data_IF_310632475044
#
_entry.id   IF_310632475044
#
_cell.length_a   1.000
_cell.length_b   1.000
_cell.length_c   1.000
_cell.angle_alpha   90.00
_cell.angle_beta   90.00
_cell.angle_gamma   90.00
#
_symmetry.space_group_name_H-M   'P 1'
#
loop_
_entity.id
_entity.type
_entity.pdbx_description
1 polymer ?
#
# COMPACT_ATOMS: atom_id res chain seq x y z
N UNK A 1 -2.18 -29.30 13.69
CA UNK A 1 -2.24 -27.83 13.44
C UNK A 1 -2.88 -26.79 14.55
N UNK A 2 -2.08 -25.89 15.40
CA UNK A 2 -3.09 -25.10 16.30
C UNK A 2 -3.60 -23.64 15.76
N UNK A 3 -4.60 -23.26 15.37
CA UNK A 3 -4.79 -21.69 15.15
C UNK A 3 -3.80 -20.42 14.86
N UNK A 4 -3.56 -19.76 14.16
CA UNK A 4 -3.32 -18.86 14.49
C UNK A 4 -3.59 -17.72 14.92
N UNK A 5 -3.32 -16.32 15.08
CA UNK A 5 -3.97 -15.15 15.61
C UNK A 5 -4.54 -14.41 14.21
N UNK A 6 -5.86 -14.01 14.46
CA UNK A 6 -6.53 -13.41 13.39
C UNK A 6 -5.79 -11.96 12.83
N UNK A 7 -6.49 -11.96 11.93
CA UNK A 7 -5.50 -10.29 10.99
C UNK A 7 -6.51 -9.93 9.68
N UNK A 8 -6.12 -8.45 10.11
CA UNK A 8 -6.95 -7.85 8.64
C UNK A 8 -6.15 -6.81 8.09
N UNK A 9 -6.38 -7.02 6.52
CA UNK A 9 -5.42 -6.53 5.75
C UNK A 9 -6.42 -5.30 4.58
N UNK A 10 -6.09 -3.78 4.98
CA UNK A 10 -6.46 -2.76 4.40
C UNK A 10 -6.40 -3.32 2.51
N UNK A 11 -7.15 -3.50 2.17
CA UNK A 11 -7.16 -4.02 0.88
C UNK A 11 -8.37 -3.50 0.39
N UNK A 12 -7.86 -2.58 -0.95
CA UNK A 12 -8.45 -1.57 -2.10
C UNK A 12 -9.52 -2.42 -2.72
N UNK A 13 -10.91 -1.81 -2.83
CA UNK A 13 -11.70 -2.38 -3.70
C UNK A 13 -11.72 -1.39 -4.60
N UNK A 14 -11.85 -1.63 -6.17
CA UNK A 14 -12.44 -0.91 -7.59
C UNK A 14 -13.77 -0.51 -7.26
N UNK A 15 -14.08 1.05 -7.85
CA UNK A 15 -15.83 1.01 -8.64
C UNK A 15 -16.61 -0.58 -9.17
N UNK A 16 -15.75 -1.07 -10.16
CA UNK A 16 -16.29 -2.29 -10.96
C UNK A 16 -16.24 -3.33 -9.63
N UNK A 17 -15.90 -3.91 -8.60
CA UNK A 17 -16.01 -4.66 -7.19
C UNK A 17 -14.57 -5.55 -7.49
N UNK A 18 -13.31 -4.85 -8.00
CA UNK A 18 -12.23 -5.64 -7.87
C UNK A 18 -11.51 -5.35 -7.43
N UNK A 19 -10.79 -6.26 -6.58
CA UNK A 19 -9.29 -6.49 -5.45
C UNK A 19 -8.95 -5.28 -6.00
N UNK A 20 -7.80 -4.56 -5.70
CA UNK A 20 -6.34 -3.92 -6.32
C UNK A 20 -5.60 -4.83 -5.83
N UNK A 21 -4.64 -5.05 -6.73
CA UNK A 21 -3.69 -5.74 -6.46
C UNK A 21 -2.24 -5.15 -6.29
N UNK A 22 -2.37 -3.75 -6.66
CA UNK A 22 -0.91 -2.94 -6.96
C UNK A 22 -1.36 -1.29 -5.98
N UNK A 23 -0.08 -0.67 -5.92
CA UNK A 23 -0.06 0.23 -4.91
C UNK A 23 -1.78 1.54 -5.84
N UNK A 24 -1.97 2.19 -4.78
CA UNK A 24 -3.16 2.97 -5.12
C UNK A 24 -2.17 4.29 -3.99
N UNK A 25 -1.56 5.80 -4.59
CA UNK A 25 -1.10 6.72 -4.04
C UNK A 25 -2.51 7.56 -4.44
N UNK A 26 -2.25 8.89 -3.40
CA UNK A 26 -3.28 9.71 -3.56
C UNK A 26 -2.12 11.04 -2.92
N UNK A 27 -2.33 12.16 -4.03
CA UNK A 27 -1.13 12.78 -2.93
C UNK A 27 -2.25 14.34 -3.10
N UNK A 28 -1.73 14.73 -1.87
CA UNK A 28 -2.46 15.98 -0.76
C UNK A 28 -1.35 17.00 -0.38
N UNK A 29 -1.58 18.25 -0.47
CA UNK A 29 -0.86 19.08 -0.08
C UNK A 29 0.02 18.51 1.64
N UNK A 30 1.61 18.37 0.42
CA UNK A 30 2.44 18.06 1.55
C UNK A 30 1.94 16.32 2.00
N UNK A 31 1.57 15.58 1.82
CA UNK A 31 1.27 14.32 2.52
C UNK A 31 0.85 13.43 0.92
N UNK A 32 1.84 11.99 1.34
CA UNK A 32 1.24 11.05 -0.06
C UNK A 32 0.28 9.56 1.26
N UNK A 33 -1.20 9.48 0.39
CA UNK A 33 -1.50 8.78 0.92
C UNK A 33 -1.52 7.59 0.27
N UNK A 34 -1.03 6.40 1.16
CA UNK A 34 -0.71 5.02 0.70
C UNK A 34 -2.26 4.12 0.71
N UNK A 35 -3.43 4.17 -0.54
CA UNK A 35 -4.52 3.30 0.01
C UNK A 35 -4.28 2.11 -0.33
N UNK A 36 -3.68 1.16 -1.22
CA UNK A 36 -3.55 0.11 -1.25
C UNK A 36 -1.69 0.14 -1.01
N UNK A 37 -1.62 -1.27 -0.69
CA UNK A 37 -0.11 -1.85 -1.31
C UNK A 37 0.04 -3.07 -1.42
N UNK A 38 1.15 -3.81 -2.32
CA UNK A 38 0.94 -5.00 -2.58
C UNK A 38 1.33 -5.89 -1.81
N UNK A 39 1.42 -7.53 -1.73
CA UNK A 39 1.13 -8.01 -0.96
C UNK A 39 2.49 -9.26 -1.19
N UNK A 40 3.23 -9.63 -0.77
CA UNK A 40 2.89 -9.76 1.11
C UNK A 40 3.84 -8.25 1.87
N UNK A 41 3.12 -7.83 2.14
CA UNK A 41 3.34 -6.52 2.73
C UNK A 41 4.33 -6.38 3.71
N UNK A 42 4.46 -7.69 4.55
CA UNK A 42 5.46 -7.90 5.58
C UNK A 42 6.97 -8.30 5.41
N UNK A 43 6.67 -9.41 4.31
CA UNK A 43 8.33 -9.74 3.51
C UNK A 43 9.07 -9.26 2.96
N UNK A 44 7.85 -8.03 1.69
CA UNK A 44 9.06 -6.87 1.24
C UNK A 44 8.58 -5.83 1.38
N UNK A 45 8.53 -5.56 3.05
CA UNK A 45 8.36 -4.19 3.39
C UNK A 45 9.76 -3.17 2.91
N UNK A 46 10.78 -3.54 2.92
CA UNK A 46 11.64 -2.58 2.66
C UNK A 46 11.74 -2.27 0.91
N UNK A 47 11.25 -2.88 0.38
CA UNK A 47 11.10 -2.48 -1.19
C UNK A 47 9.88 -1.68 -1.64
N UNK A 48 9.24 -2.30 -0.93
CA UNK A 48 7.68 -1.41 -0.41
C UNK A 48 8.32 0.26 0.06
N UNK A 49 8.73 0.20 0.88
CA UNK A 49 9.10 1.63 1.73
C UNK A 49 10.08 2.25 0.48
N UNK A 50 11.30 1.68 0.13
CA UNK A 50 11.65 2.29 -0.90
C UNK A 50 10.40 2.85 -2.49
N UNK A 51 9.46 1.95 -2.52
CA UNK A 51 8.79 2.55 -3.64
C UNK A 51 7.96 3.93 -3.78
N UNK A 52 7.61 3.98 -2.19
CA UNK A 52 6.88 4.68 -1.55
C UNK A 52 7.93 6.18 -1.58
N UNK A 53 9.08 6.14 -1.43
CA UNK A 53 9.94 7.22 -1.54
C UNK A 53 10.22 7.69 -2.53
N UNK A 54 10.27 6.94 -3.86
CA UNK A 54 10.56 6.80 -4.68
C UNK A 54 9.07 8.03 -5.17
N UNK A 55 8.01 7.35 -4.72
CA UNK A 55 6.86 8.05 -5.09
C UNK A 55 6.67 9.87 -4.45
N UNK A 56 7.34 10.14 -3.33
CA UNK A 56 7.85 10.97 -2.55
C UNK A 56 8.38 12.04 -3.44
N UNK A 57 9.48 11.65 -3.89
CA UNK A 57 10.22 12.41 -4.66
C UNK A 57 9.62 13.84 -5.44
N UNK A 58 9.29 13.33 -6.04
CA UNK A 58 8.44 14.68 -7.33
C UNK A 58 7.67 15.42 -6.08
N UNK A 59 6.97 15.39 -5.05
CA UNK A 59 6.30 16.61 -4.07
C UNK A 59 7.51 17.23 -3.22
N UNK A 60 8.59 16.84 -3.21
CA UNK A 60 9.53 17.50 -2.47
C UNK A 60 10.26 18.87 -3.08
N UNK A 61 10.27 18.94 -4.45
CA UNK A 61 10.71 20.34 -5.72
C UNK A 61 9.51 21.18 -5.32
#
# INVERSE_FOLDING_TARGET
>A
LHPGPSGVRAQALSEDGNLVDDFVFDRGEGVLHVRNAPSPAATSSLQIGSMIVDELEPMME
#
